data_IF_064953870979
#
_entry.id   IF_064953870979
#
_cell.length_a   1.000
_cell.length_b   1.000
_cell.length_c   1.000
_cell.angle_alpha   90.00
_cell.angle_beta   90.00
_cell.angle_gamma   90.00
#
_symmetry.space_group_name_H-M   'P 1'
#
loop_
_entity.id
_entity.type
_entity.pdbx_description
1 polymer ?
#
# COMPACT_ATOMS: atom_id res chain seq x y z
N UNK A 1 32.01 -47.27 -45.03
CA UNK A 1 30.92 -47.01 -44.97
C UNK A 1 30.05 -46.99 -43.84
N UNK A 2 30.23 -48.42 -43.20
CA UNK A 2 29.26 -48.80 -42.22
C UNK A 2 29.30 -47.98 -41.05
N UNK A 3 30.48 -47.74 -40.48
CA UNK A 3 31.03 -46.91 -39.08
C UNK A 3 30.50 -45.47 -38.81
N UNK A 4 30.33 -44.99 -40.26
CA UNK A 4 30.13 -43.36 -40.20
C UNK A 4 28.80 -43.04 -39.90
N UNK A 5 27.87 -44.25 -40.36
CA UNK A 5 26.87 -44.10 -39.90
C UNK A 5 26.09 -44.26 -38.95
N UNK A 6 26.85 -44.95 -38.01
CA UNK A 6 26.93 -45.55 -36.37
C UNK A 6 26.70 -44.26 -35.53
N UNK A 7 28.10 -43.60 -36.13
CA UNK A 7 28.26 -42.44 -34.96
C UNK A 7 26.94 -41.23 -35.62
N UNK A 8 26.75 -40.73 -36.68
CA UNK A 8 25.55 -39.56 -36.97
C UNK A 8 24.41 -40.18 -35.95
N UNK A 9 23.60 -41.72 -35.98
CA UNK A 9 22.76 -41.89 -35.40
C UNK A 9 22.61 -41.89 -33.34
N UNK A 10 24.30 -41.90 -32.95
CA UNK A 10 24.54 -42.01 -31.66
C UNK A 10 24.78 -40.09 -31.17
N UNK A 11 25.25 -39.00 -32.64
CA UNK A 11 25.38 -37.76 -32.46
C UNK A 11 24.02 -37.36 -32.05
N UNK A 12 22.62 -37.74 -32.59
CA UNK A 12 21.52 -37.26 -32.83
C UNK A 12 20.45 -37.77 -31.51
N UNK A 13 20.88 -38.69 -30.79
CA UNK A 13 20.47 -38.71 -29.71
C UNK A 13 20.66 -38.37 -28.71
N UNK A 14 21.53 -37.06 -28.39
CA UNK A 14 21.94 -36.61 -27.59
C UNK A 14 21.30 -35.08 -27.35
N UNK A 15 20.73 -35.10 -28.32
CA UNK A 15 19.74 -33.61 -28.25
C UNK A 15 18.46 -32.96 -27.63
N UNK A 16 18.14 -34.40 -27.23
CA UNK A 16 16.47 -34.60 -26.80
C UNK A 16 16.36 -34.50 -25.52
N UNK A 17 17.25 -34.27 -24.62
CA UNK A 17 17.59 -34.45 -23.21
C UNK A 17 17.67 -32.97 -22.53
N UNK A 18 17.52 -31.75 -23.41
CA UNK A 18 17.95 -30.29 -22.91
C UNK A 18 16.27 -29.68 -22.76
N UNK A 19 15.21 -29.76 -23.21
CA UNK A 19 14.61 -28.84 -23.13
C UNK A 19 13.62 -28.91 -21.80
N UNK A 20 13.46 -29.11 -20.60
CA UNK A 20 13.01 -29.10 -19.41
C UNK A 20 12.78 -27.48 -19.38
N UNK A 21 11.50 -26.79 -20.10
CA UNK A 21 11.28 -25.14 -19.76
C UNK A 21 11.79 -25.35 -18.43
N UNK A 22 12.26 -24.36 -18.04
CA UNK A 22 12.66 -23.95 -16.72
C UNK A 22 10.82 -23.69 -15.99
N UNK A 23 10.03 -24.38 -15.25
CA UNK A 23 8.79 -24.24 -14.49
C UNK A 23 8.86 -22.94 -14.04
N UNK A 24 8.64 -22.07 -14.50
CA UNK A 24 8.79 -20.32 -13.86
C UNK A 24 8.03 -21.04 -12.59
N UNK A 25 9.11 -20.57 -11.23
CA UNK A 25 8.61 -20.48 -10.65
C UNK A 25 7.53 -19.52 -10.05
N UNK A 26 6.22 -20.22 -9.64
CA UNK A 26 4.69 -19.25 -9.57
C UNK A 26 5.39 -18.50 -8.71
N UNK A 27 5.36 -16.59 -8.95
CA UNK A 27 5.49 -15.91 -8.77
C UNK A 27 4.52 -15.92 -7.27
N UNK A 28 5.35 -15.55 -6.06
CA UNK A 28 3.69 -15.24 -4.83
C UNK A 28 3.34 -13.91 -5.20
N UNK A 29 1.73 -14.13 -4.91
CA UNK A 29 0.72 -12.69 -5.35
C UNK A 29 1.28 -12.02 -4.48
N UNK A 30 1.23 -10.42 -5.10
CA UNK A 30 1.58 -9.50 -4.50
C UNK A 30 0.69 -8.92 -3.43
N UNK A 31 0.78 -8.40 -2.51
CA UNK A 31 0.44 -8.17 -1.55
C UNK A 31 0.16 -6.51 -1.91
N UNK A 32 -0.90 -6.27 -2.30
CA UNK A 32 -1.64 -4.63 -2.60
C UNK A 32 -1.40 -3.56 -1.22
N UNK A 33 -1.60 -3.88 0.05
CA UNK A 33 -1.72 -3.11 0.94
C UNK A 33 -1.39 -3.62 2.56
N UNK A 34 -1.08 -3.27 3.08
CA UNK A 34 -0.51 -3.55 4.39
C UNK A 34 -1.40 -1.84 5.22
N UNK A 35 -2.59 -2.22 5.90
CA UNK A 35 -3.29 -1.52 6.29
C UNK A 35 -3.56 -1.32 7.74
N UNK A 36 -3.25 -0.09 8.75
CA UNK A 36 -3.17 -0.08 10.06
C UNK A 36 -4.30 1.17 10.26
N UNK A 37 -5.14 0.98 11.28
CA UNK A 37 -6.15 1.54 12.05
C UNK A 37 -5.55 2.54 13.27
N UNK A 38 -5.86 3.76 12.69
CA UNK A 38 -5.17 4.32 13.92
C UNK A 38 -6.63 5.74 14.93
N UNK A 39 -6.40 5.81 15.65
CA UNK A 39 -7.22 7.20 16.08
C UNK A 39 -6.18 7.96 16.50
N UNK A 40 -6.09 9.33 15.24
CA UNK A 40 -5.10 10.43 15.47
C UNK A 40 -5.87 11.63 16.68
N UNK A 41 -4.93 12.54 17.53
CA UNK A 41 -5.37 13.49 18.37
C UNK A 41 -4.36 14.14 17.72
N UNK A 42 -5.53 15.80 17.50
CA UNK A 42 -4.76 16.81 16.77
C UNK A 42 -3.94 17.50 17.50
N UNK A 43 -3.10 17.37 18.48
CA UNK A 43 -1.84 17.52 19.15
C UNK A 43 -0.68 16.66 19.33
N UNK A 44 -1.18 15.63 18.90
CA UNK A 44 -0.12 14.14 19.10
C UNK A 44 -0.39 13.66 17.67
N UNK A 45 -0.58 13.66 16.45
CA UNK A 45 -1.31 13.19 15.16
C UNK A 45 0.10 12.60 14.81
N UNK A 46 1.32 13.38 14.49
CA UNK A 46 2.99 12.83 13.82
C UNK A 46 3.22 11.91 14.77
N UNK A 47 3.18 12.13 15.96
CA UNK A 47 3.91 10.79 16.97
C UNK A 47 3.05 9.58 16.90
N UNK A 48 1.73 9.30 17.05
CA UNK A 48 0.95 8.40 16.79
C UNK A 48 1.12 7.54 15.11
N UNK A 49 1.02 8.82 14.30
CA UNK A 49 1.47 8.21 12.99
C UNK A 49 2.86 7.39 12.81
N UNK A 50 3.49 8.04 13.43
CA UNK A 50 5.24 7.65 13.43
C UNK A 50 5.04 6.20 14.34
N UNK A 51 4.66 5.84 15.16
CA UNK A 51 4.76 4.61 15.83
C UNK A 51 3.71 3.75 15.46
N UNK A 52 2.62 4.04 14.68
CA UNK A 52 1.82 3.05 13.70
C UNK A 52 2.67 2.82 12.63
N UNK A 53 3.61 3.33 11.81
CA UNK A 53 4.38 3.11 10.91
C UNK A 53 5.65 2.28 11.29
N UNK A 54 5.98 2.32 12.73
CA UNK A 54 6.88 1.61 12.89
C UNK A 54 6.56 0.18 12.78
N UNK A 55 5.03 -0.31 13.48
CA UNK A 55 4.31 -1.51 13.06
C UNK A 55 4.51 -2.16 11.56
N UNK A 56 3.46 -1.20 10.94
CA UNK A 56 3.72 -1.44 9.30
C UNK A 56 4.87 -1.90 8.50
N UNK A 57 5.85 -1.40 8.43
CA UNK A 57 7.17 -1.23 8.21
C UNK A 57 8.00 -2.82 8.64
N UNK A 58 7.55 -3.34 9.93
CA UNK A 58 8.09 -4.23 10.53
C UNK A 58 7.67 -5.66 9.49
N UNK A 59 5.82 -5.27 9.64
CA UNK A 59 5.09 -6.09 8.89
C UNK A 59 5.47 -6.24 7.91
N UNK A 60 5.89 -5.12 6.88
CA UNK A 60 6.15 -4.92 5.25
C UNK A 60 7.35 -6.26 5.30
N UNK A 61 8.46 -5.80 6.46
CA UNK A 61 9.82 -6.47 5.65
C UNK A 61 9.56 -8.10 6.36
N UNK A 62 8.86 -8.43 7.24
CA UNK A 62 8.20 -9.83 7.20
C UNK A 62 7.38 -10.44 6.13
N UNK A 63 6.81 -9.75 5.23
CA UNK A 63 6.01 -10.06 4.22
C UNK A 63 7.25 -10.73 3.06
N UNK A 64 8.15 -9.03 3.34
CA UNK A 64 9.23 -9.09 2.26
C UNK A 64 10.27 -10.36 2.10
N UNK A 65 10.20 -10.44 3.48
CA UNK A 65 11.34 -11.97 3.84
C UNK A 65 10.63 -13.43 3.42
N UNK A 66 9.34 -13.11 3.43
CA UNK A 66 8.61 -14.42 3.23
C UNK A 66 8.34 -14.56 1.42
N UNK A 67 8.78 -13.38 0.53
CA UNK A 67 9.35 -13.37 -0.91
C UNK A 67 7.77 -12.87 -1.29
N UNK A 68 6.90 -12.03 -0.68
CA UNK A 68 5.80 -11.32 -1.03
C UNK A 68 6.18 -9.99 -1.55
N UNK A 69 5.87 -9.52 -2.43
CA UNK A 69 6.12 -8.14 -2.92
C UNK A 69 4.65 -7.24 -2.07
N UNK A 70 5.26 -6.48 -1.45
CA UNK A 70 4.10 -5.12 -0.52
C UNK A 70 4.28 -4.01 -1.67
N UNK A 71 2.96 -3.25 -1.98
CA UNK A 71 3.26 -1.95 -3.02
C UNK A 71 2.67 -0.99 -1.62
N UNK A 72 1.79 -1.03 -0.87
CA UNK A 72 1.77 -0.14 0.14
C UNK A 72 1.60 0.18 1.48
N UNK A 73 1.84 0.94 1.81
CA UNK A 73 1.67 1.41 3.49
C UNK A 73 0.21 1.87 3.22
N UNK A 74 -0.70 1.94 4.34
CA UNK A 74 -1.85 2.73 4.27
C UNK A 74 -2.11 2.89 6.08
N UNK A 75 -2.29 3.97 6.50
CA UNK A 75 -3.11 4.15 7.54
C UNK A 75 -4.37 4.88 7.54
N UNK A 76 -5.37 4.13 8.34
CA UNK A 76 -6.70 5.06 8.13
C UNK A 76 -7.41 5.72 9.56
N UNK A 77 -7.95 6.42 9.32
CA UNK A 77 -7.96 7.15 10.50
C UNK A 77 -9.35 7.02 11.09
N UNK A 78 -10.40 7.87 12.17
CA UNK A 78 -11.34 7.86 12.47
C UNK A 78 -11.84 8.42 11.06
N UNK A 79 -13.64 8.99 11.65
CA UNK A 79 -14.55 9.70 10.40
C UNK A 79 -13.77 11.55 10.63
N UNK A 80 -14.26 11.54 9.33
CA UNK A 80 -13.41 12.86 9.05
C UNK A 80 -14.33 13.69 10.04
N UNK A 81 -15.47 13.90 10.37
CA UNK A 81 -15.82 14.63 10.85
C UNK A 81 -15.50 14.88 12.66
N UNK A 82 -15.02 13.42 12.88
CA UNK A 82 -14.47 13.74 14.37
C UNK A 82 -12.63 14.03 14.21
N UNK A 83 -12.01 13.86 13.17
CA UNK A 83 -10.81 13.90 12.86
C UNK A 83 -11.10 15.43 13.31
N UNK A 84 -11.70 16.50 13.02
CA UNK A 84 -11.45 18.09 12.50
C UNK A 84 -12.43 18.25 13.66
N UNK A 85 -13.27 17.55 13.93
CA UNK A 85 -13.70 18.15 15.51
C UNK A 85 -12.96 19.41 15.89
N UNK A 86 -14.16 20.63 16.28
CA UNK A 86 -13.66 22.06 16.72
C UNK A 86 -12.52 22.32 16.24
N UNK A 87 -12.45 22.33 14.82
CA UNK A 87 -11.74 23.31 14.08
C UNK A 87 -12.57 23.94 12.73
N UNK A 88 -12.31 25.10 12.37
CA UNK A 88 -12.67 25.99 11.90
C UNK A 88 -12.73 25.12 10.38
N UNK A 89 -13.08 25.53 9.30
CA UNK A 89 -12.91 25.01 7.83
C UNK A 89 -11.54 24.97 7.71
N UNK A 90 -10.64 26.60 7.97
CA UNK A 90 -9.40 26.63 6.95
C UNK A 90 -8.45 26.25 8.49
N UNK A 91 -8.68 25.77 9.21
CA UNK A 91 -7.73 25.22 10.40
C UNK A 91 -8.03 23.65 9.53
N UNK A 92 -9.28 22.87 9.70
CA UNK A 92 -9.44 21.28 9.14
C UNK A 92 -9.02 21.83 7.49
N UNK A 93 -8.94 22.27 6.96
CA UNK A 93 -7.46 22.30 5.44
C UNK A 93 -6.59 22.06 6.07
N UNK A 94 -6.08 22.93 6.55
CA UNK A 94 -4.68 23.48 7.16
C UNK A 94 -3.82 22.05 7.88
N UNK A 95 -4.84 21.30 8.31
CA UNK A 95 -4.15 20.37 9.20
C UNK A 95 -4.10 18.59 7.83
N UNK A 96 -5.30 18.95 6.91
CA UNK A 96 -5.68 17.88 6.23
C UNK A 96 -4.38 17.81 5.19
N UNK A 97 -4.18 18.98 4.91
CA UNK A 97 -2.28 19.54 4.13
C UNK A 97 -1.23 19.01 4.99
N UNK A 98 -1.19 19.16 5.53
CA UNK A 98 -0.05 19.01 6.77
C UNK A 98 0.22 17.76 6.56
N UNK A 99 -0.96 16.84 6.82
CA UNK A 99 -1.18 15.02 7.00
C UNK A 99 -0.81 14.49 6.09
N UNK A 100 -1.36 15.37 4.56
CA UNK A 100 -0.51 14.99 3.31
C UNK A 100 0.29 14.81 2.68
N UNK A 101 1.38 16.16 3.83
CA UNK A 101 2.61 16.23 3.45
C UNK A 101 3.69 15.17 4.21
N UNK A 102 3.10 15.03 5.56
CA UNK A 102 3.53 14.17 6.31
C UNK A 102 3.87 12.22 5.54
N UNK A 103 2.51 12.53 4.52
CA UNK A 103 2.37 10.49 4.03
C UNK A 103 3.43 10.84 2.94
N UNK A 104 3.80 12.07 2.16
CA UNK A 104 4.27 12.34 1.15
C UNK A 104 6.01 12.07 2.17
N UNK A 105 5.91 12.45 2.70
CA UNK A 105 7.51 12.56 3.67
C UNK A 105 7.50 11.06 4.12
N UNK A 106 7.09 10.22 4.25
CA UNK A 106 7.25 8.66 5.24
C UNK A 106 6.81 7.90 4.23
N UNK A 107 6.22 8.11 3.23
CA UNK A 107 6.00 6.94 2.42
C UNK A 107 4.66 6.04 2.86
N UNK A 108 3.55 6.93 2.95
CA UNK A 108 2.28 6.11 3.57
C UNK A 108 1.16 6.52 2.13
N UNK A 109 0.44 5.64 2.67
CA UNK A 109 -1.09 6.11 1.77
C UNK A 109 -1.93 7.08 3.37
N UNK A 110 -2.78 8.06 3.47
CA UNK A 110 -3.72 8.46 4.34
C UNK A 110 -4.82 8.35 3.92
N UNK A 111 -5.56 7.13 4.65
CA UNK A 111 -7.42 7.10 4.33
C UNK A 111 -8.29 7.53 5.06
N UNK A 112 -8.45 8.60 5.68
CA UNK A 112 -9.26 9.53 6.11
C UNK A 112 -10.18 8.59 6.11
N UNK A 113 -11.04 8.58 7.33
CA UNK A 113 -12.69 7.55 7.58
C UNK A 113 -13.69 8.42 7.08
N UNK A 114 -14.52 8.04 7.26
CA UNK A 114 -15.83 8.27 5.97
C UNK A 114 -16.62 9.73 6.28
N UNK A 115 -16.14 10.42 5.99
CA UNK A 115 -17.08 11.85 5.77
C UNK A 115 -18.33 11.90 6.90
N UNK A 116 -19.64 10.69 6.37
CA UNK A 116 -20.97 10.35 6.62
C UNK A 116 -20.83 9.23 7.26
N UNK A 117 -21.05 9.23 8.51
CA UNK A 117 -21.51 8.32 9.25
C UNK A 117 -23.07 7.85 9.64
N UNK A 118 -23.96 8.71 9.36
CA UNK A 118 -25.36 8.86 9.65
C UNK A 118 -26.12 9.62 8.45
N UNK A 119 -27.23 8.83 7.87
CA UNK A 119 -28.33 9.39 7.15
C UNK A 119 -28.35 11.25 6.92
N UNK A 120 -27.93 11.53 8.34
CA UNK A 120 -28.46 12.97 9.14
C UNK A 120 -27.22 14.00 9.26
N UNK A 121 -26.07 13.22 8.66
CA UNK A 121 -24.52 13.88 9.11
C UNK A 121 -24.84 15.50 8.60
N UNK A 122 -23.83 16.04 8.83
CA UNK A 122 -23.64 17.67 8.61
C UNK A 122 -23.17 17.56 7.52
N UNK A 123 -23.61 18.35 6.73
CA UNK A 123 -23.31 18.94 5.20
C UNK A 123 -21.73 19.56 5.11
N UNK A 124 -21.49 20.01 6.11
CA UNK A 124 -20.41 20.60 6.37
C UNK A 124 -19.05 19.99 6.12
N UNK A 125 -19.53 18.63 6.67
CA UNK A 125 -18.35 18.21 6.68
C UNK A 125 -17.71 17.32 5.03
N UNK A 126 -19.53 17.44 4.66
CA UNK A 126 -19.22 17.07 2.86
C UNK A 126 -18.27 18.10 2.15
N UNK A 127 -18.54 20.05 2.53
CA UNK A 127 -18.29 20.74 1.61
C UNK A 127 -16.90 20.62 2.24
N UNK A 128 -16.40 20.59 3.57
CA UNK A 128 -15.00 19.99 3.77
C UNK A 128 -14.24 19.50 2.73
N UNK A 129 -14.89 18.15 2.51
CA UNK A 129 -13.77 16.89 1.39
C UNK A 129 -14.13 17.58 0.64
N UNK A 130 -14.93 18.68 -0.27
CA UNK A 130 -15.11 19.38 -1.66
C UNK A 130 -13.90 19.82 -1.69
N UNK A 131 -13.96 20.62 -0.88
CA UNK A 131 -12.58 21.68 -0.58
C UNK A 131 -11.46 21.10 -0.63
N UNK A 132 -11.18 19.72 -0.50
CA UNK A 132 -9.88 19.30 -0.54
C UNK A 132 -9.61 18.72 -1.71
N UNK A 133 -10.42 18.43 -2.19
CA UNK A 133 -10.58 18.10 -3.74
C UNK A 133 -10.17 18.97 -4.92
N UNK A 134 -10.78 20.18 -4.31
CA UNK A 134 -10.81 21.52 -5.60
C UNK A 134 -9.48 22.30 -5.77
N UNK A 135 -8.55 22.06 -4.03
CA UNK A 135 -7.21 23.06 -3.74
C UNK A 135 -6.28 22.03 -4.23
N UNK A 136 -6.32 20.78 -4.70
CA UNK A 136 -4.97 19.89 -4.73
C UNK A 136 -4.94 19.73 -6.19
#
# INVERSE_FOLDING_TARGET
>A
MKRIALAVVLLMSIQLVAQSKPTSAASKPKVRAITGFVRLDQGTYEKQIADALIVLRMAKSEFETAGYQVETLRLTTQPLGELVAGMSNEQALAFLARLDQLSVKEDFIPNVGPAMIHDADDPATMHLLAGVYCEA
#
